data_IF_922142214078
#
_entry.id   IF_922142214078
#
_cell.length_a   1.000
_cell.length_b   1.000
_cell.length_c   1.000
_cell.angle_alpha   90.00
_cell.angle_beta   90.00
_cell.angle_gamma   90.00
#
_symmetry.space_group_name_H-M   'P 1'
#
loop_
_entity.id
_entity.type
_entity.pdbx_description
1 polymer ?
#
# COMPACT_ATOMS: atom_id res chain seq x y z
N UNK A 1 -28.70 -63.48 25.14
CA UNK A 1 -29.27 -61.86 24.57
C UNK A 1 -28.42 -60.95 25.22
N UNK A 2 -26.96 -61.71 25.37
CA UNK A 2 -26.09 -60.75 26.41
C UNK A 2 -24.94 -60.56 24.79
N UNK A 3 -24.77 -60.81 23.87
CA UNK A 3 -24.10 -60.81 22.59
C UNK A 3 -24.15 -59.54 21.82
N UNK A 4 -25.77 -59.13 21.52
CA UNK A 4 -26.18 -58.10 20.89
C UNK A 4 -26.03 -56.80 21.74
N UNK A 5 -26.09 -56.48 23.28
CA UNK A 5 -25.54 -55.95 24.01
C UNK A 5 -24.16 -55.33 24.00
N UNK A 6 -23.39 -56.38 23.96
CA UNK A 6 -21.67 -55.84 23.60
C UNK A 6 -21.11 -55.47 22.42
N UNK A 7 -21.81 -55.96 21.62
CA UNK A 7 -21.94 -55.28 19.86
C UNK A 7 -22.25 -54.08 19.91
N UNK A 8 -23.48 -53.42 20.59
CA UNK A 8 -24.29 -52.31 20.68
C UNK A 8 -23.20 -51.08 22.09
N UNK A 9 -22.18 -51.47 22.58
CA UNK A 9 -21.65 -51.24 23.81
C UNK A 9 -20.01 -50.70 22.95
N UNK A 10 -19.62 -51.79 22.31
CA UNK A 10 -18.00 -51.47 21.61
C UNK A 10 -18.98 -50.28 20.01
N UNK A 11 -19.67 -50.23 19.58
CA UNK A 11 -19.62 -49.36 18.54
C UNK A 11 -19.98 -47.85 19.25
N UNK A 12 -20.62 -47.87 20.58
CA UNK A 12 -20.73 -46.58 20.71
C UNK A 12 -19.07 -45.99 21.13
N UNK A 13 -18.81 -46.69 21.79
CA UNK A 13 -17.45 -46.72 22.74
C UNK A 13 -16.41 -46.10 21.33
N UNK A 14 -16.46 -46.53 20.02
CA UNK A 14 -16.07 -45.97 19.26
C UNK A 14 -16.60 -45.18 18.19
N UNK A 15 -17.83 -44.90 18.30
CA UNK A 15 -18.47 -43.42 17.74
C UNK A 15 -17.74 -42.05 18.99
N UNK A 16 -17.63 -42.26 20.34
CA UNK A 16 -17.02 -41.59 21.46
C UNK A 16 -15.84 -40.98 20.91
N UNK A 17 -14.63 -42.52 21.13
CA UNK A 17 -13.56 -42.09 20.51
C UNK A 17 -13.24 -40.90 19.06
N UNK A 18 -14.06 -41.45 18.19
CA UNK A 18 -13.80 -41.05 16.66
C UNK A 18 -14.32 -39.31 17.50
N UNK A 19 -15.08 -38.86 17.86
CA UNK A 19 -15.53 -37.54 18.25
C UNK A 19 -14.63 -36.87 18.91
N UNK A 20 -13.93 -37.17 19.91
CA UNK A 20 -12.39 -36.40 20.22
C UNK A 20 -11.28 -36.08 19.92
N UNK A 21 -11.22 -36.89 18.31
CA UNK A 21 -9.85 -36.84 17.80
C UNK A 21 -10.31 -35.32 16.52
N UNK A 22 -11.49 -34.67 16.44
CA UNK A 22 -11.86 -33.32 15.64
C UNK A 22 -11.48 -32.02 16.38
N UNK A 23 -10.49 -32.26 17.61
CA UNK A 23 -9.90 -30.65 18.08
C UNK A 23 -8.68 -30.43 17.71
N UNK A 24 -8.14 -31.21 17.01
CA UNK A 24 -6.56 -31.05 16.88
C UNK A 24 -5.77 -30.50 15.92
N UNK A 25 -6.53 -29.09 15.44
CA UNK A 25 -6.14 -28.54 14.56
C UNK A 25 -6.74 -27.25 14.73
N UNK A 26 -5.53 -26.21 15.95
CA UNK A 26 -5.50 -24.62 16.12
C UNK A 26 -4.56 -24.46 14.70
N UNK A 27 -5.09 -24.30 13.45
CA UNK A 27 -4.09 -23.36 12.92
C UNK A 27 -4.11 -22.23 13.24
N UNK A 28 -2.76 -21.70 13.75
CA UNK A 28 -2.94 -20.43 14.10
C UNK A 28 -2.56 -19.42 12.73
N UNK A 29 -3.95 -18.77 12.93
CA UNK A 29 -3.95 -17.62 11.50
C UNK A 29 -2.73 -17.21 11.54
N UNK A 30 -2.15 -16.98 11.01
CA UNK A 30 -0.19 -15.96 10.55
C UNK A 30 -1.19 -14.68 10.11
N UNK A 31 -1.10 -13.39 10.85
CA UNK A 31 -1.81 -11.73 10.70
C UNK A 31 -1.23 -11.61 9.48
N UNK A 32 -1.88 -11.21 8.48
CA UNK A 32 -1.24 -10.59 7.21
C UNK A 32 -0.10 -9.12 7.21
N UNK A 33 0.80 -9.25 7.45
CA UNK A 33 2.37 -8.98 7.43
C UNK A 33 2.39 -7.27 6.03
N UNK A 34 1.15 -6.26 6.26
CA UNK A 34 1.27 -5.03 5.43
C UNK A 34 3.02 -4.85 5.62
N UNK A 35 3.82 -4.94 4.47
CA UNK A 35 4.74 -4.70 4.52
C UNK A 35 5.20 -2.96 3.95
N UNK A 36 5.71 -2.37 4.40
CA UNK A 36 5.98 -0.68 3.31
C UNK A 36 7.54 -0.18 3.22
N UNK A 37 7.42 0.55 1.80
CA UNK A 37 8.86 0.99 1.64
C UNK A 37 9.27 2.28 2.88
N UNK A 38 9.85 2.11 3.72
CA UNK A 38 10.11 3.06 4.36
C UNK A 38 11.60 4.10 4.07
N UNK A 39 11.70 4.05 3.52
CA UNK A 39 13.08 4.51 2.64
C UNK A 39 12.66 4.51 0.94
N UNK A 40 13.31 5.73 0.23
CA UNK A 40 13.23 5.54 -1.08
C UNK A 40 13.69 4.13 -1.91
N UNK A 41 14.23 3.43 -1.17
CA UNK A 41 14.94 2.68 -1.71
C UNK A 41 13.87 1.38 -2.18
N UNK A 42 13.80 0.72 -3.08
CA UNK A 42 13.05 -0.22 -3.00
C UNK A 42 13.34 -1.86 -2.45
N UNK A 43 12.52 -2.18 -1.38
CA UNK A 43 13.22 -3.83 -0.59
C UNK A 43 13.41 -3.21 0.63
N UNK A 44 13.71 -2.26 1.26
CA UNK A 44 13.92 -1.90 2.50
C UNK A 44 12.63 -1.89 3.25
N UNK A 45 11.76 -2.57 3.13
CA UNK A 45 10.71 -3.23 3.56
C UNK A 45 10.46 -3.42 5.45
N UNK A 46 9.78 -2.33 5.78
CA UNK A 46 9.43 -2.80 7.37
C UNK A 46 8.15 -2.71 7.34
N UNK A 47 7.68 -3.82 8.19
CA UNK A 47 6.51 -4.27 8.80
C UNK A 47 5.84 -2.44 9.27
N UNK A 48 4.91 -2.20 8.85
CA UNK A 48 3.80 -0.56 9.42
C UNK A 48 4.06 -0.57 10.61
N UNK A 49 3.77 -1.73 11.29
CA UNK A 49 3.74 -1.59 12.86
C UNK A 49 4.77 -1.36 13.92
N UNK A 50 5.91 -1.15 13.04
CA UNK A 50 6.97 -0.81 13.77
C UNK A 50 7.55 0.59 13.56
N UNK A 51 7.14 0.99 12.71
CA UNK A 51 7.36 2.40 12.36
C UNK A 51 6.13 3.60 12.89
N UNK A 52 6.77 4.15 13.61
CA UNK A 52 5.99 5.68 14.54
C UNK A 52 5.52 6.27 13.75
N UNK A 53 5.49 6.74 12.79
CA UNK A 53 5.30 7.36 11.49
C UNK A 53 3.55 7.08 10.26
N UNK A 54 3.06 8.18 10.13
CA UNK A 54 1.70 7.79 9.85
C UNK A 54 2.31 7.41 8.34
N UNK A 55 2.02 5.87 7.92
CA UNK A 55 1.95 5.48 6.41
C UNK A 55 0.31 5.17 5.77
N UNK A 56 0.44 5.11 4.49
CA UNK A 56 -0.76 4.69 3.43
C UNK A 56 -0.46 3.86 2.30
N UNK A 57 -0.52 2.91 2.29
CA UNK A 57 -0.26 2.07 0.58
C UNK A 57 -1.31 1.61 -0.16
N UNK A 58 -1.01 1.86 -1.22
CA UNK A 58 -1.99 1.31 -2.45
C UNK A 58 -1.59 0.16 -3.07
N UNK A 59 -2.26 -1.08 -3.36
CA UNK A 59 -1.39 -2.21 -4.06
C UNK A 59 -2.38 -2.05 -5.36
N UNK A 60 -2.08 -3.23 -6.49
CA UNK A 60 -2.24 -3.87 -7.24
C UNK A 60 -3.84 -3.64 -7.58
N UNK A 61 -4.26 -4.32 -6.24
CA UNK A 61 -5.51 -4.50 -6.64
C UNK A 61 -7.07 -2.98 -6.45
N UNK A 62 -6.32 -2.10 -5.61
CA UNK A 62 -6.96 -0.69 -5.32
C UNK A 62 -6.42 0.30 -6.83
N UNK A 63 -5.25 -0.22 -7.39
CA UNK A 63 -4.97 0.41 -8.67
C UNK A 63 -5.86 0.20 -9.35
N UNK A 64 -6.39 -1.55 -10.06
CA UNK A 64 -7.21 -1.92 -10.96
C UNK A 64 -8.67 -1.35 -10.24
N UNK A 65 -9.12 -1.39 -8.85
CA UNK A 65 -10.28 -1.31 -8.52
C UNK A 65 -10.88 0.19 -9.05
N UNK A 66 -9.67 1.28 -9.14
CA UNK A 66 -10.12 2.69 -9.48
C UNK A 66 -10.79 3.19 -10.47
N UNK A 67 -11.76 4.46 -10.18
CA UNK A 67 -12.45 4.74 -11.76
C UNK A 67 -11.30 6.14 -11.64
N UNK A 68 -10.35 6.81 -11.45
CA UNK A 68 -9.62 8.04 -11.54
C UNK A 68 -8.90 7.65 -13.21
N UNK A 69 -8.75 8.92 -13.88
CA UNK A 69 -8.90 8.61 -15.15
C UNK A 69 -7.02 8.92 -14.86
N UNK A 70 -6.32 9.38 -14.16
CA UNK A 70 -5.18 9.42 -13.79
C UNK A 70 -4.61 8.95 -12.04
N UNK A 71 -3.40 8.85 -11.97
CA UNK A 71 -2.49 8.41 -10.82
C UNK A 71 -3.10 9.91 -9.62
N UNK A 72 -3.18 10.55 -9.37
CA UNK A 72 -3.08 11.53 -9.25
C UNK A 72 -5.18 11.65 -8.56
N UNK A 73 -5.53 11.27 -9.18
CA UNK A 73 -7.25 10.94 -9.07
C UNK A 73 -7.37 9.83 -8.28
N UNK A 74 -6.52 8.63 -8.69
CA UNK A 74 -6.49 7.37 -7.56
C UNK A 74 -5.85 8.16 -6.15
N UNK A 75 -4.79 8.72 -6.27
CA UNK A 75 -4.34 8.94 -5.21
C UNK A 75 -5.53 9.76 -4.23
N UNK A 76 -6.17 10.91 -4.66
CA UNK A 76 -7.25 11.75 -4.12
C UNK A 76 -8.38 10.69 -3.38
N UNK A 77 -9.03 9.98 -4.53
CA UNK A 77 -10.06 8.41 -4.00
C UNK A 77 -9.70 7.45 -2.84
N UNK A 78 -8.39 7.06 -3.37
CA UNK A 78 -8.21 5.79 -2.00
C UNK A 78 -7.14 6.41 -0.55
N UNK A 79 -6.35 7.37 -0.59
CA UNK A 79 -5.77 7.90 0.29
C UNK A 79 -6.26 9.11 1.51
N UNK A 80 -6.16 8.74 2.60
CA UNK A 80 -6.74 9.98 3.50
C UNK A 80 -5.72 11.26 3.41
N UNK A 81 -6.30 12.35 3.92
CA UNK A 81 -5.94 13.35 3.83
C UNK A 81 -5.06 13.73 2.62
N UNK A 82 -5.01 13.65 1.38
CA UNK A 82 -4.99 13.80 0.29
C UNK A 82 -6.02 14.90 -0.26
N UNK A 83 -6.02 15.68 -1.22
CA UNK A 83 -7.19 16.45 -1.84
C UNK A 83 -6.20 17.16 -2.99
N UNK A 84 -7.07 16.94 -4.20
CA UNK A 84 -6.56 17.06 -5.58
C UNK A 84 -7.13 18.78 -5.62
N UNK A 85 -6.36 19.52 -6.27
CA UNK A 85 -6.34 20.68 -7.02
C UNK A 85 -6.66 20.47 -8.47
N UNK A 86 -7.17 20.93 -9.18
CA UNK A 86 -7.36 21.57 -10.60
C UNK A 86 -7.53 22.54 -10.92
N UNK A 87 -6.11 23.93 -11.03
CA UNK A 87 -6.17 24.63 -11.33
C UNK A 87 -5.84 25.12 -13.01
N UNK A 88 -5.53 24.09 -13.51
CA UNK A 88 -5.61 24.26 -14.94
C UNK A 88 -6.65 23.77 -15.84
N UNK A 89 -7.66 23.33 -15.26
CA UNK A 89 -8.37 22.03 -16.04
C UNK A 89 -8.21 21.23 -17.09
N UNK A 90 -6.65 20.66 -16.27
CA UNK A 90 -5.97 19.88 -17.24
C UNK A 90 -5.52 18.86 -16.17
N UNK A 91 -6.12 16.81 -16.68
CA UNK A 91 -5.55 15.87 -15.93
C UNK A 91 -4.41 15.54 -15.80
N UNK A 92 -3.08 15.95 -16.40
CA UNK A 92 -1.70 15.74 -16.26
C UNK A 92 -0.90 16.81 -15.59
N UNK A 93 -1.93 18.04 -15.02
CA UNK A 93 -1.34 19.55 -14.20
C UNK A 93 -2.29 19.46 -13.26
N UNK A 94 -2.71 18.13 -12.66
CA UNK A 94 -3.31 18.19 -10.79
C UNK A 94 -2.53 18.62 -9.92
N UNK A 95 -2.50 19.54 -8.99
CA UNK A 95 -1.61 19.40 -7.57
C UNK A 95 -2.42 18.65 -6.31
N UNK A 96 -1.28 17.94 -5.85
CA UNK A 96 -2.16 16.89 -4.62
C UNK A 96 -1.59 17.63 -3.47
N UNK A 97 -2.61 17.96 -3.00
CA UNK A 97 -1.88 18.76 -1.35
C UNK A 97 -2.61 17.63 -0.40
N UNK A 98 -1.23 17.25 0.43
CA UNK A 98 -1.31 16.12 1.32
C UNK A 98 -0.89 17.00 3.04
N UNK A 99 -2.06 17.00 4.00
CA UNK A 99 -2.01 17.60 4.73
C UNK A 99 -1.26 18.82 5.21
N UNK A 100 -1.54 20.30 3.36
CA UNK A 100 -1.73 21.36 4.00
C UNK A 100 -0.05 21.88 3.03
N UNK A 101 0.73 20.05 2.53
CA UNK A 101 1.55 20.22 1.74
C UNK A 101 1.29 20.05 0.32
N UNK A 102 1.87 20.78 -0.72
CA UNK A 102 1.67 20.63 -1.96
C UNK A 102 2.76 19.81 -2.79
N UNK A 103 2.23 19.03 -3.62
CA UNK A 103 3.34 18.33 -4.46
C UNK A 103 2.15 18.95 -5.96
N UNK A 104 2.69 19.78 -6.82
CA UNK A 104 2.58 20.79 -7.88
C UNK A 104 3.13 20.58 -9.58
N UNK A 105 2.79 20.00 -10.72
CA UNK A 105 3.19 20.44 -11.91
C UNK A 105 3.83 21.93 -11.78
N UNK A 106 3.45 22.97 -11.36
CA UNK A 106 3.86 24.36 -11.92
C UNK A 106 4.36 24.99 -10.96
N UNK A 107 5.48 25.68 -11.47
CA UNK A 107 5.98 26.50 -10.65
C UNK A 107 5.37 27.83 -9.90
N UNK A 108 5.73 28.29 -8.66
CA UNK A 108 5.48 29.26 -8.04
C UNK A 108 4.67 28.92 -6.68
N UNK A 109 4.26 27.47 -6.61
CA UNK A 109 3.37 26.87 -5.28
C UNK A 109 4.55 26.69 -4.74
N UNK A 110 4.07 25.73 -3.57
CA UNK A 110 5.02 25.88 -1.78
C UNK A 110 5.07 24.24 -2.23
N UNK A 111 6.19 23.61 -2.97
CA UNK A 111 6.10 22.50 -2.91
C UNK A 111 6.88 22.04 -1.39
N UNK A 112 6.36 20.85 -0.66
CA UNK A 112 6.99 19.97 -0.03
C UNK A 112 6.62 18.43 0.37
N UNK A 113 6.18 17.70 -0.76
CA UNK A 113 6.16 16.54 -0.96
C UNK A 113 7.13 15.98 -2.13
N UNK A 114 7.87 14.91 -1.25
CA UNK A 114 8.84 14.75 -2.43
C UNK A 114 8.29 12.90 -2.80
N UNK A 115 9.04 12.88 -4.02
CA UNK A 115 7.77 11.80 -4.77
C UNK A 115 9.24 11.03 -5.56
N UNK A 116 9.15 9.80 -5.36
CA UNK A 116 10.43 8.87 -5.83
C UNK A 116 9.53 7.66 -6.92
N UNK A 117 10.44 7.56 -7.69
CA UNK A 117 9.90 6.50 -8.49
C UNK A 117 10.82 5.43 -8.61
N UNK A 118 11.15 3.76 -8.33
CA UNK A 118 11.87 2.75 -7.40
C UNK A 118 12.97 3.40 -7.00
N UNK A 119 12.87 4.61 -6.41
CA UNK A 119 13.72 5.03 -5.21
C UNK A 119 14.59 6.26 -5.47
N UNK A 120 14.76 6.21 -7.17
CA UNK A 120 14.89 7.74 -7.54
C UNK A 120 13.78 8.99 -7.64
N UNK A 121 14.55 10.31 -7.33
CA UNK A 121 13.48 11.24 -6.73
C UNK A 121 13.55 11.79 -7.98
N UNK A 122 12.08 12.15 -8.33
CA UNK A 122 11.83 12.51 -9.37
C UNK A 122 11.18 13.87 -9.46
N UNK A 123 11.28 14.38 -8.50
CA UNK A 123 11.04 15.97 -8.58
C UNK A 123 12.09 17.00 -9.02
N UNK A 124 11.32 17.87 -9.98
CA UNK A 124 12.35 18.38 -11.06
C UNK A 124 13.16 19.29 -10.01
N UNK A 125 14.66 19.19 -10.69
CA UNK A 125 15.48 19.79 -10.22
C UNK A 125 15.53 21.51 -9.74
N UNK A 126 14.32 21.80 -10.83
CA UNK A 126 14.52 23.53 -10.72
C UNK A 126 12.84 23.38 -10.18
N UNK A 127 12.75 24.22 -8.85
CA UNK A 127 11.18 24.80 -8.37
C UNK A 127 10.51 23.05 -8.04
N UNK A 128 11.66 21.97 -7.91
CA UNK A 128 10.95 20.71 -7.15
C UNK A 128 9.89 20.35 -7.41
N UNK A 129 9.02 21.08 -8.84
CA UNK A 129 8.12 20.52 -9.63
C UNK A 129 7.74 18.91 -10.21
N UNK A 130 6.99 18.43 -10.23
CA UNK A 130 6.31 16.80 -10.37
C UNK A 130 5.46 16.71 -11.55
N UNK A 131 6.20 16.42 -12.49
CA UNK A 131 5.80 15.91 -14.01
C UNK A 131 4.42 14.11 -13.93
N UNK A 132 3.80 14.57 -13.60
CA UNK A 132 2.89 13.22 -13.54
C UNK A 132 2.60 12.55 -14.47
N UNK A 133 2.73 13.01 -16.19
CA UNK A 133 2.69 12.14 -17.34
C UNK A 133 4.00 11.21 -17.25
N UNK A 134 4.77 11.79 -16.75
CA UNK A 134 6.09 10.78 -16.64
C UNK A 134 6.23 9.82 -16.42
N UNK A 135 5.23 9.72 -15.01
CA UNK A 135 4.95 8.16 -13.89
C UNK A 135 3.98 7.75 -15.05
N UNK A 136 4.83 6.07 -15.00
CA UNK A 136 4.34 5.02 -16.01
C UNK A 136 3.19 4.25 -15.27
N UNK A 137 1.68 5.02 -15.13
CA UNK A 137 0.63 4.52 -14.49
C UNK A 137 0.31 3.19 -14.60
N UNK A 138 0.32 2.54 -15.55
CA UNK A 138 -0.31 1.15 -16.58
C UNK A 138 1.14 0.28 -15.54
N UNK A 139 2.29 0.53 -15.53
CA UNK A 139 2.86 0.05 -14.92
C UNK A 139 3.33 -0.08 -13.45
N UNK A 140 2.60 0.57 -12.19
CA UNK A 140 2.51 0.73 -11.16
C UNK A 140 2.15 -0.22 -10.08
N UNK A 141 2.62 -1.29 -9.44
CA UNK A 141 2.30 -1.69 -8.51
C UNK A 141 1.82 -1.36 -6.96
N UNK A 142 2.67 -0.88 -6.46
CA UNK A 142 2.64 -0.25 -5.30
C UNK A 142 2.70 0.96 -5.40
N UNK A 143 2.07 1.77 -4.07
CA UNK A 143 2.42 3.63 -4.16
C UNK A 143 2.37 3.76 -2.14
N UNK A 144 3.07 4.40 -1.47
CA UNK A 144 3.61 4.24 -0.10
C UNK A 144 3.44 5.79 0.27
N UNK A 145 2.47 6.77 0.49
CA UNK A 145 2.64 7.86 1.24
C UNK A 145 3.03 7.72 2.60
N UNK A 146 4.05 8.23 2.72
CA UNK A 146 4.43 8.29 4.11
C UNK A 146 4.35 9.77 4.82
N UNK A 147 4.11 10.14 5.75
CA UNK A 147 4.48 11.62 6.57
C UNK A 147 5.95 11.94 6.62
N UNK A 148 6.24 12.88 6.58
CA UNK A 148 7.52 13.78 6.71
C UNK A 148 8.65 12.74 7.67
N UNK A 149 9.58 12.35 7.23
CA UNK A 149 10.73 11.51 7.75
C UNK A 149 11.60 12.15 6.79
N UNK A 150 13.04 12.24 7.75
CA UNK A 150 14.43 12.81 7.42
C UNK A 150 15.08 11.78 6.13
N UNK A 151 14.44 10.27 6.56
CA UNK A 151 15.45 9.69 5.27
C UNK A 151 14.83 9.62 3.80
N UNK A 152 13.93 10.66 3.56
CA UNK A 152 13.76 11.27 2.13
C UNK A 152 13.96 12.43 2.12
N UNK A 153 14.95 12.96 2.31
CA UNK A 153 16.12 13.82 1.97
C UNK A 153 15.02 14.91 2.00
N UNK A 154 15.58 16.28 1.20
CA UNK A 154 15.15 17.82 1.06
C UNK A 154 13.95 17.50 0.70
N UNK A 155 13.32 18.87 0.59
CA UNK A 155 11.66 18.82 0.98
C UNK A 155 10.54 17.95 0.67
N UNK A 156 10.97 16.70 1.57
CA UNK A 156 10.00 15.98 2.12
C UNK A 156 9.27 16.63 3.43
N UNK A 157 9.26 17.82 3.62
CA UNK A 157 8.82 18.42 4.93
C UNK A 157 7.37 18.31 5.14
N UNK A 158 6.02 17.53 4.11
CA UNK A 158 4.88 17.27 4.62
C UNK A 158 5.12 15.67 4.28
N UNK A 159 5.68 14.65 3.71
CA UNK A 159 6.25 13.65 3.40
C UNK A 159 6.54 13.60 2.00
N UNK A 160 6.55 12.08 1.78
CA UNK A 160 6.91 11.16 0.66
C UNK A 160 6.14 10.52 -0.22
N UNK A 161 5.81 10.47 -1.26
CA UNK A 161 5.46 9.21 -2.36
C UNK A 161 6.28 8.63 -2.43
N UNK A 162 6.56 7.23 -2.56
CA UNK A 162 7.39 6.25 -3.43
C UNK A 162 6.56 5.15 -3.90
N UNK A 163 6.47 5.08 -5.78
CA UNK A 163 6.27 4.49 -6.42
C UNK A 163 6.84 3.61 -7.14
N UNK A 164 6.47 2.39 -6.76
CA UNK A 164 7.40 1.15 -7.13
C UNK A 164 5.84 0.71 -8.44
N UNK A 165 7.37 0.48 -9.46
CA UNK A 165 6.50 -0.36 -10.91
C UNK A 165 6.98 -1.96 -11.11
N UNK A 166 5.95 -2.37 -11.72
CA UNK A 166 6.68 -3.86 -12.48
C UNK A 166 7.86 -4.50 -12.56
N UNK A 167 8.12 -5.36 -11.84
CA UNK A 167 9.51 -6.46 -12.56
C UNK A 167 9.31 -6.84 -13.02
N UNK A 168 10.12 -7.40 -13.92
CA UNK A 168 9.85 -9.07 -14.65
C UNK A 168 9.46 -10.34 -14.29
N UNK A 169 9.65 -10.44 -13.22
CA UNK A 169 9.08 -11.48 -11.55
C UNK A 169 8.07 -11.55 -11.34
N UNK A 170 7.13 -10.19 -12.20
CA UNK A 170 5.64 -10.05 -11.29
C UNK A 170 4.52 -10.40 -12.51
N UNK A 171 5.26 -10.68 -13.61
CA UNK A 171 4.54 -11.59 -14.47
C UNK A 171 4.77 -13.29 -15.05
N UNK A 172 5.95 -13.59 -13.96
CA UNK A 172 5.43 -15.02 -13.65
C UNK A 172 4.58 -15.85 -13.04
#
# INVERSE_FOLDING_TARGET
MHICSYILKSILSMTLLLSFAKNAFSQEKIDDIEVIGISPLPGIEIDRNKIPNSSQSLRETDLDSSTGTTIVDLLGEKLTGVTIKDVQNSPFQKNIDYRGFTAAPLLGESQGLAVYLNGTRINEGFGDTLQWELVPEAALTDIDLMSSNPVFGLNALGGSLALTTKKGLDFL
#
